data_IF_268675790829
#
_entry.id   IF_268675790829
#
_cell.length_a   1.000
_cell.length_b   1.000
_cell.length_c   1.000
_cell.angle_alpha   90.00
_cell.angle_beta   90.00
_cell.angle_gamma   90.00
#
_symmetry.space_group_name_H-M   'P 1'
#
loop_
_entity.id
_entity.type
_entity.pdbx_description
1 polymer ?
#
# COMPACT_ATOMS: atom_id res chain seq x y z
N UNK A 1 36.56 -18.50 -32.24
CA UNK A 1 36.84 -18.41 -31.30
C UNK A 1 36.99 -16.83 -30.67
N UNK A 2 36.12 -16.16 -30.56
CA UNK A 2 36.67 -14.55 -30.46
C UNK A 2 35.96 -14.19 -29.27
N UNK A 3 36.74 -14.07 -28.26
CA UNK A 3 36.84 -13.87 -26.53
C UNK A 3 36.76 -12.07 -26.12
N UNK A 4 34.88 -11.69 -26.65
CA UNK A 4 34.26 -10.68 -26.71
C UNK A 4 34.40 -10.70 -24.76
N UNK A 5 35.75 -10.07 -24.37
CA UNK A 5 35.31 -9.37 -23.10
C UNK A 5 34.61 -8.09 -23.20
N UNK A 6 33.20 -8.30 -24.06
CA UNK A 6 32.85 -6.98 -23.29
C UNK A 6 32.32 -6.85 -22.22
N UNK A 7 32.94 -5.74 -21.92
CA UNK A 7 32.80 -4.80 -20.52
C UNK A 7 31.41 -4.39 -20.55
N UNK A 8 30.45 -4.86 -19.96
CA UNK A 8 29.03 -4.11 -19.56
C UNK A 8 28.67 -2.67 -19.90
N UNK A 9 28.37 -2.51 -21.38
CA UNK A 9 28.37 -1.62 -21.75
C UNK A 9 26.36 -1.10 -21.24
N UNK A 10 26.38 -1.57 -19.91
CA UNK A 10 25.16 -0.79 -19.40
C UNK A 10 25.29 -0.02 -17.77
N UNK A 11 26.48 0.07 -17.44
CA UNK A 11 26.88 1.14 -16.91
C UNK A 11 26.77 2.85 -18.08
N UNK A 12 25.94 3.04 -18.15
CA UNK A 12 25.36 4.23 -18.56
C UNK A 12 24.31 4.22 -17.93
N UNK A 13 24.30 5.02 -17.12
CA UNK A 13 24.11 6.65 -16.65
C UNK A 13 22.98 7.04 -17.74
N UNK A 14 21.86 6.93 -16.75
CA UNK A 14 20.38 7.73 -17.09
C UNK A 14 20.56 8.33 -15.80
N UNK A 15 19.99 9.59 -15.65
CA UNK A 15 19.60 10.24 -14.07
C UNK A 15 18.74 9.19 -13.49
N UNK A 16 17.84 8.10 -14.07
CA UNK A 16 16.84 7.83 -13.71
C UNK A 16 17.17 6.32 -12.61
N UNK A 17 18.59 5.63 -13.04
CA UNK A 17 18.74 4.45 -12.21
C UNK A 17 18.68 4.53 -10.58
N UNK A 18 19.90 6.20 -10.53
CA UNK A 18 20.07 6.60 -9.65
C UNK A 18 18.91 7.08 -8.52
N UNK A 19 17.78 7.43 -9.22
CA UNK A 19 15.94 7.43 -8.41
C UNK A 19 16.05 6.12 -7.73
N UNK A 20 15.70 4.73 -8.12
CA UNK A 20 15.22 3.62 -7.84
C UNK A 20 15.87 2.72 -6.93
N UNK A 21 17.77 3.05 -7.00
CA UNK A 21 19.09 2.60 -6.03
C UNK A 21 20.31 3.56 -5.47
N UNK A 22 19.80 4.51 -4.75
CA UNK A 22 20.47 5.59 -4.02
C UNK A 22 21.71 4.75 -3.37
N UNK A 23 22.58 5.61 -3.74
CA UNK A 23 24.07 5.14 -3.21
C UNK A 23 24.42 3.29 -2.67
N UNK A 24 24.34 2.56 -4.02
CA UNK A 24 24.33 1.07 -4.36
C UNK A 24 25.64 0.46 -4.48
N UNK A 25 25.82 -0.48 -4.22
CA UNK A 25 27.34 -0.94 -4.99
C UNK A 25 27.12 -2.53 -5.21
N UNK A 26 27.05 -2.33 -7.06
CA UNK A 26 26.77 -3.48 -7.54
C UNK A 26 28.09 -4.46 -8.17
N UNK A 27 28.10 -5.73 -7.82
CA UNK A 27 29.07 -6.97 -8.49
C UNK A 27 28.36 -7.71 -9.27
N UNK A 28 28.55 -7.60 -10.69
CA UNK A 28 28.29 -8.43 -11.86
C UNK A 28 28.86 -8.97 -11.96
N UNK A 29 28.39 -10.14 -12.26
CA UNK A 29 29.29 -11.05 -12.95
C UNK A 29 27.83 -12.38 -14.28
N UNK A 30 28.03 -11.73 -15.20
CA UNK A 30 27.30 -12.19 -16.53
C UNK A 30 27.93 -11.95 -17.84
N UNK A 31 27.11 -13.44 -18.17
CA UNK A 31 27.55 -13.61 -20.01
C UNK A 31 26.73 -13.51 -21.02
N UNK A 32 26.93 -12.98 -21.95
CA UNK A 32 26.01 -13.03 -22.61
C UNK A 32 26.42 -14.00 -24.13
N UNK A 33 25.70 -14.58 -24.35
CA UNK A 33 25.67 -15.67 -26.20
C UNK A 33 24.67 -15.54 -26.69
N UNK A 34 24.65 -15.48 -27.90
CA UNK A 34 23.65 -15.38 -28.72
C UNK A 34 24.14 -15.18 -30.39
N UNK A 35 22.99 -15.08 -30.99
CA UNK A 35 22.82 -14.78 -32.17
C UNK A 35 21.54 -13.74 -32.89
N UNK A 36 21.98 -12.86 -34.36
CA UNK A 36 21.15 -11.62 -34.37
C UNK A 36 19.70 -12.29 -33.74
N UNK A 37 18.74 -11.45 -33.10
CA UNK A 37 17.48 -11.44 -32.76
C UNK A 37 17.17 -12.94 -31.85
N UNK A 38 18.56 -13.93 -31.32
CA UNK A 38 18.41 -14.52 -30.26
C UNK A 38 19.50 -14.42 -29.04
N UNK A 39 18.89 -13.72 -27.91
CA UNK A 39 20.42 -13.19 -27.34
C UNK A 39 20.11 -13.97 -25.67
N UNK A 40 21.15 -14.95 -25.21
CA UNK A 40 20.60 -16.29 -23.96
C UNK A 40 21.81 -14.79 -23.23
N UNK A 41 21.15 -14.50 -22.20
CA UNK A 41 21.96 -14.07 -20.60
C UNK A 41 22.00 -15.52 -19.89
N UNK A 42 23.02 -15.03 -19.14
CA UNK A 42 23.56 -16.24 -18.04
C UNK A 42 24.08 -15.63 -16.71
N UNK A 43 23.98 -15.27 -15.40
CA UNK A 43 24.77 -14.42 -14.75
C UNK A 43 24.49 -14.40 -13.24
N UNK A 44 25.21 -14.03 -12.38
CA UNK A 44 24.57 -14.29 -10.54
C UNK A 44 25.19 -12.45 -10.65
N UNK A 45 24.19 -11.81 -10.42
CA UNK A 45 24.08 -10.33 -9.20
C UNK A 45 24.20 -10.53 -8.06
N UNK A 46 25.42 -10.06 -7.38
CA UNK A 46 25.89 -9.69 -6.00
C UNK A 46 25.44 -7.83 -5.89
N UNK A 47 23.96 -8.43 -4.78
CA UNK A 47 23.81 -6.37 -4.52
C UNK A 47 24.35 -6.34 -3.55
N UNK A 48 25.70 -6.36 -2.67
CA UNK A 48 26.19 -6.22 -1.67
C UNK A 48 25.34 -4.76 -0.63
N UNK A 49 24.96 -4.16 -0.94
CA UNK A 49 24.17 -2.92 -0.45
C UNK A 49 23.17 -2.09 -1.38
N UNK A 50 22.15 -1.80 -1.36
CA UNK A 50 20.99 -1.09 -2.09
C UNK A 50 20.01 -0.66 -1.11
N UNK A 51 19.61 0.84 -1.55
CA UNK A 51 18.12 1.13 -1.34
C UNK A 51 17.12 1.66 -2.05
N UNK A 52 15.73 0.25 -2.53
CA UNK A 52 15.31 0.47 -3.23
C UNK A 52 14.21 1.40 -3.13
N UNK A 53 13.43 2.04 -3.48
CA UNK A 53 12.77 3.37 -3.10
C UNK A 53 11.30 2.70 -4.13
N UNK A 54 10.56 1.70 -3.35
CA UNK A 54 9.19 1.03 -4.18
C UNK A 54 8.37 1.85 -4.95
N UNK A 55 7.95 3.20 -5.04
CA UNK A 55 6.94 3.67 -5.78
C UNK A 55 7.77 4.22 -7.17
N UNK A 56 8.56 4.56 -6.88
CA UNK A 56 9.82 4.19 -8.36
C UNK A 56 9.76 3.14 -8.94
N UNK A 57 9.80 1.70 -8.42
CA UNK A 57 10.07 0.61 -9.15
C UNK A 57 8.47 0.24 -10.10
N UNK A 58 7.67 0.60 -8.67
CA UNK A 58 5.99 -0.14 -9.51
C UNK A 58 5.72 1.09 -10.62
N UNK A 59 6.01 2.37 -10.11
CA UNK A 59 6.10 3.65 -11.50
C UNK A 59 6.51 3.28 -12.95
N UNK A 60 7.88 2.31 -13.00
CA UNK A 60 8.48 1.68 -14.29
C UNK A 60 7.69 0.65 -14.61
N UNK A 61 6.99 -0.25 -13.92
CA UNK A 61 6.44 -1.54 -14.37
C UNK A 61 5.50 -1.56 -15.23
N UNK A 62 4.96 -0.14 -15.05
CA UNK A 62 3.15 -0.01 -15.28
C UNK A 62 1.96 -0.66 -14.39
N UNK A 63 2.25 -0.91 -13.76
CA UNK A 63 1.52 -1.94 -12.13
C UNK A 63 0.92 -1.23 -11.05
N UNK A 64 1.12 0.52 -10.56
CA UNK A 64 0.49 1.51 -10.57
C UNK A 64 0.83 2.75 -11.19
N UNK A 65 0.13 3.92 -11.22
CA UNK A 65 0.15 4.74 -11.63
C UNK A 65 0.10 5.45 -9.89
N UNK A 66 1.03 6.46 -9.09
CA UNK A 66 0.83 7.01 -8.29
C UNK A 66 0.25 8.60 -8.87
N UNK A 67 -1.11 8.98 -8.13
CA UNK A 67 -2.22 9.59 -8.39
C UNK A 67 -1.02 11.13 -8.69
N UNK A 68 -1.22 11.77 -9.56
CA UNK A 68 -0.62 13.06 -9.83
C UNK A 68 -0.77 14.30 -8.55
N UNK A 69 -0.61 13.95 -7.31
CA UNK A 69 -1.13 15.55 -6.32
C UNK A 69 -1.02 16.92 -7.20
N UNK A 70 -2.35 16.95 -7.32
CA UNK A 70 -2.29 18.24 -8.00
C UNK A 70 -1.30 19.23 -6.65
N UNK A 71 -0.72 19.81 -7.55
CA UNK A 71 0.15 21.12 -6.51
C UNK A 71 -0.87 22.01 -6.29
N UNK A 72 -0.61 21.78 -4.68
CA UNK A 72 -1.19 22.88 -3.53
C UNK A 72 -1.76 24.53 -4.36
N UNK A 73 -3.10 25.04 -4.64
CA UNK A 73 -2.92 26.22 -5.22
C UNK A 73 -2.45 27.21 -5.06
N UNK A 74 -1.70 27.32 -3.32
CA UNK A 74 -0.24 28.44 -3.25
C UNK A 74 0.61 28.08 -4.26
N UNK A 75 1.14 26.91 -4.15
CA UNK A 75 2.23 26.86 -5.09
C UNK A 75 2.16 27.05 -5.87
N UNK A 76 1.20 26.84 -6.74
CA UNK A 76 0.66 27.62 -8.49
C UNK A 76 1.09 28.80 -8.69
N UNK A 77 0.23 29.36 -7.63
CA UNK A 77 0.30 30.80 -7.91
C UNK A 77 1.38 31.50 -7.39
N UNK A 78 2.25 31.14 -6.65
CA UNK A 78 3.88 31.41 -6.40
C UNK A 78 4.80 30.90 -7.65
N UNK A 79 4.52 29.65 -8.15
CA UNK A 79 4.88 29.75 -9.66
C UNK A 79 4.64 30.62 -10.51
N UNK A 80 3.03 30.91 -10.63
CA UNK A 80 2.76 32.40 -11.46
C UNK A 80 3.82 33.56 -11.60
N UNK A 81 3.79 33.72 -10.12
CA UNK A 81 4.50 34.66 -9.15
C UNK A 81 5.85 35.26 -9.45
N UNK A 82 6.49 33.69 -9.54
CA UNK A 82 8.07 33.98 -9.82
C UNK A 82 8.61 33.67 -11.13
N UNK A 83 7.87 33.98 -12.06
CA UNK A 83 8.05 34.63 -13.47
C UNK A 83 7.98 36.05 -13.65
N UNK A 84 8.96 37.12 -12.95
CA UNK A 84 9.34 37.78 -13.79
C UNK A 84 9.68 37.91 -15.21
N UNK A 85 9.37 38.41 -16.08
CA UNK A 85 9.61 38.48 -17.43
C UNK A 85 11.34 39.38 -17.48
N UNK A 86 12.20 38.74 -17.91
CA UNK A 86 13.36 39.13 -17.94
C UNK A 86 14.06 38.68 -16.34
N UNK A 87 14.99 37.65 -16.61
CA UNK A 87 16.46 37.01 -15.92
C UNK A 87 16.97 36.17 -16.59
N UNK A 88 17.76 36.05 -16.49
CA UNK A 88 18.21 34.57 -16.94
C UNK A 88 17.59 33.79 -15.94
N UNK A 89 16.89 32.41 -16.84
CA UNK A 89 16.56 31.05 -16.01
C UNK A 89 17.46 30.16 -15.60
N UNK A 90 18.72 30.39 -14.14
CA UNK A 90 18.75 28.65 -13.84
C UNK A 90 17.88 27.83 -14.36
N UNK A 91 17.85 27.02 -15.35
CA UNK A 91 17.01 25.90 -15.70
C UNK A 91 17.26 24.74 -14.21
N UNK A 92 16.72 24.50 -13.77
CA UNK A 92 16.32 23.46 -12.16
C UNK A 92 15.44 22.77 -13.06
N UNK A 93 16.15 21.51 -13.73
CA UNK A 93 15.26 20.47 -14.12
C UNK A 93 14.29 20.05 -13.45
N UNK A 94 12.84 20.75 -13.32
CA UNK A 94 11.98 19.62 -12.77
C UNK A 94 11.50 18.64 -13.80
N UNK A 95 12.48 17.38 -13.69
CA UNK A 95 11.99 16.02 -14.33
C UNK A 95 10.86 15.82 -14.44
N UNK A 96 10.09 15.90 -15.25
CA UNK A 96 9.25 15.03 -15.51
C UNK A 96 8.62 13.34 -15.60
N UNK A 97 8.43 12.74 -14.62
CA UNK A 97 8.70 11.48 -14.53
C UNK A 97 7.24 10.89 -15.15
N UNK A 98 7.23 11.19 -16.68
CA UNK A 98 6.57 9.82 -17.67
C UNK A 98 7.61 9.47 -17.91
N UNK A 99 8.53 8.66 -17.49
CA UNK A 99 9.71 8.10 -18.57
C UNK A 99 9.50 6.50 -17.87
N UNK A 100 8.66 5.97 -18.68
CA UNK A 100 8.58 4.26 -18.62
C UNK A 100 9.62 4.19 -19.54
N UNK A 101 10.46 2.71 -18.66
CA UNK A 101 11.41 2.11 -19.90
C UNK A 101 11.17 1.34 -20.96
N UNK A 102 11.14 1.47 -21.93
CA UNK A 102 10.93 1.19 -22.88
C UNK A 102 12.13 0.15 -23.50
N UNK A 103 11.26 -1.08 -22.73
CA UNK A 103 11.77 -2.48 -22.74
C UNK A 103 11.73 -3.28 -23.71
N UNK A 104 11.74 -2.70 -25.04
CA UNK A 104 11.51 -3.16 -26.39
C UNK A 104 12.58 -3.74 -26.97
N UNK A 105 13.81 -3.36 -26.20
CA UNK A 105 15.16 -3.69 -26.68
C UNK A 105 15.61 -5.31 -25.91
N UNK A 106 14.44 -5.66 -24.92
CA UNK A 106 14.41 -6.83 -24.11
C UNK A 106 13.63 -7.71 -24.16
N UNK A 107 12.55 -7.98 -25.82
CA UNK A 107 11.61 -8.64 -25.88
C UNK A 107 12.31 -9.57 -26.75
N UNK A 108 13.93 -9.88 -26.91
CA UNK A 108 14.22 -11.07 -28.04
C UNK A 108 15.48 -11.58 -26.71
N UNK A 109 15.88 -10.70 -25.48
CA UNK A 109 16.05 -11.60 -24.63
C UNK A 109 15.94 -12.71 -23.58
N UNK A 110 16.50 -13.73 -23.61
CA UNK A 110 15.91 -14.58 -22.69
C UNK A 110 17.11 -15.22 -22.10
N UNK A 111 17.17 -15.58 -20.61
CA UNK A 111 18.50 -15.98 -19.84
C UNK A 111 17.80 -16.16 -18.18
N UNK A 112 18.94 -16.95 -17.65
CA UNK A 112 18.39 -16.60 -16.06
C UNK A 112 19.55 -15.53 -15.32
N UNK A 113 18.98 -15.27 -14.52
CA UNK A 113 20.03 -14.38 -13.83
C UNK A 113 19.50 -14.36 -12.10
N UNK A 114 20.64 -15.19 -11.26
CA UNK A 114 20.74 -15.06 -10.41
C UNK A 114 21.05 -13.42 -8.97
N UNK A 115 20.03 -13.57 -8.65
CA UNK A 115 19.94 -11.90 -7.68
C UNK A 115 20.54 -12.44 -6.04
N UNK A 116 21.21 -11.82 -5.81
CA UNK A 116 21.80 -12.25 -4.27
C UNK A 116 21.93 -10.98 -3.51
N UNK A 117 21.03 -11.14 -2.56
CA UNK A 117 21.20 -9.90 -1.58
C UNK A 117 21.12 -10.44 -0.08
N UNK A 118 22.98 -10.59 0.14
CA UNK A 118 23.52 -11.01 1.16
C UNK A 118 23.04 -10.31 2.55
N UNK A 119 22.93 -9.10 2.76
CA UNK A 119 22.36 -7.93 3.68
C UNK A 119 22.77 -6.22 3.53
N UNK A 120 21.40 -5.75 4.24
CA UNK A 120 22.20 -4.07 3.97
C UNK A 120 21.38 -3.67 2.51
N UNK A 121 20.46 -4.64 2.11
CA UNK A 121 19.44 -4.06 1.07
C UNK A 121 18.07 -3.67 1.81
N UNK A 122 17.66 -2.63 1.67
CA UNK A 122 16.48 -1.53 2.10
C UNK A 122 15.58 -1.01 1.20
N UNK A 123 14.30 -1.88 1.38
CA UNK A 123 13.34 -1.14 0.92
C UNK A 123 12.78 -0.11 1.28
N UNK A 124 11.67 1.10 0.87
CA UNK A 124 11.49 2.03 1.25
C UNK A 124 10.32 2.29 0.63
N UNK A 125 9.28 2.86 1.46
CA UNK A 125 8.42 3.85 1.02
C UNK A 125 8.25 5.21 1.70
N UNK A 126 7.00 5.70 1.77
CA UNK A 126 6.73 6.80 3.30
C UNK A 126 5.96 6.36 4.34
N UNK A 127 5.93 4.56 4.33
CA UNK A 127 4.90 4.38 5.44
C UNK A 127 5.98 2.87 5.54
N UNK A 128 7.06 2.84 5.43
CA UNK A 128 8.09 1.39 5.29
C UNK A 128 9.06 1.67 4.99
N UNK A 129 10.32 0.69 6.24
CA UNK A 129 11.63 1.27 5.69
C UNK A 129 12.12 -0.39 6.52
N UNK A 130 12.56 -1.31 5.23
CA UNK A 130 13.01 -2.75 5.79
C UNK A 130 14.30 -3.15 5.19
N UNK A 131 15.12 -3.90 5.87
CA UNK A 131 15.90 -4.43 5.39
C UNK A 131 15.96 -6.25 5.26
N UNK A 132 16.28 -6.31 3.65
CA UNK A 132 15.93 -7.23 3.21
C UNK A 132 17.28 -8.42 2.76
N UNK A 133 17.43 -9.77 2.97
CA UNK A 133 18.12 -10.31 2.29
C UNK A 133 18.14 -11.76 1.63
N UNK A 134 18.27 -11.99 1.04
CA UNK A 134 17.93 -13.58 0.09
C UNK A 134 18.56 -13.76 -0.90
N UNK A 135 17.99 -14.90 -2.23
CA UNK A 135 17.93 -15.08 -3.66
C UNK A 135 17.58 -15.22 -4.03
N UNK A 136 17.11 -14.49 -5.15
CA UNK A 136 16.35 -14.50 -6.45
C UNK A 136 16.58 -15.24 -7.63
N UNK A 137 15.93 -15.90 -8.24
CA UNK A 137 16.33 -16.61 -9.80
C UNK A 137 15.42 -16.06 -10.65
N UNK A 138 15.45 -14.96 -11.51
CA UNK A 138 14.89 -14.61 -12.32
C UNK A 138 15.01 -15.10 -14.05
N UNK A 139 14.03 -15.76 -14.19
CA UNK A 139 13.95 -16.55 -15.79
C UNK A 139 13.54 -15.65 -16.16
N UNK A 140 14.19 -15.56 -17.67
CA UNK A 140 13.27 -14.46 -18.50
C UNK A 140 13.22 -15.71 -20.16
N UNK A 141 11.86 -15.53 -20.08
CA UNK A 141 11.93 -16.77 -21.29
C UNK A 141 11.12 -15.44 -22.75
N UNK A 142 10.24 -15.36 -23.53
CA UNK A 142 10.34 -14.96 -24.75
C UNK A 142 9.13 -13.74 -24.25
N UNK A 143 8.15 -14.88 -23.51
CA UNK A 143 6.78 -13.42 -23.43
C UNK A 143 6.77 -13.15 -22.27
N UNK A 144 6.94 -13.49 -21.05
CA UNK A 144 7.44 -12.84 -19.30
C UNK A 144 8.25 -13.52 -18.80
N UNK A 145 8.82 -13.02 -17.37
CA UNK A 145 9.26 -13.09 -16.40
C UNK A 145 9.14 -14.03 -15.37
N UNK A 146 9.86 -15.26 -14.76
CA UNK A 146 9.73 -15.90 -13.73
C UNK A 146 10.66 -15.66 -12.75
N UNK A 147 9.73 -15.76 -11.14
CA UNK A 147 10.42 -15.56 -10.16
C UNK A 147 11.15 -16.59 -8.99
N UNK A 148 11.74 -17.11 -8.64
CA UNK A 148 11.95 -18.20 -8.30
C UNK A 148 12.86 -17.75 -6.80
N UNK A 149 12.63 -18.39 -5.44
CA UNK A 149 13.10 -18.19 -4.80
C UNK A 149 12.78 -17.11 -3.52
N UNK A 150 13.83 -16.81 -2.78
CA UNK A 150 12.98 -16.22 -0.98
C UNK A 150 13.47 -15.14 -0.79
N UNK A 151 13.16 -14.15 -0.35
CA UNK A 151 13.33 -12.61 0.38
C UNK A 151 12.87 -12.93 1.84
N UNK A 152 14.26 -13.01 2.76
CA UNK A 152 13.88 -12.90 4.08
C UNK A 152 13.56 -11.08 4.77
N UNK A 153 12.94 -10.24 5.25
CA UNK A 153 13.25 -9.61 6.19
C UNK A 153 14.01 -9.69 7.33
N UNK A 154 15.12 -8.98 7.37
CA UNK A 154 16.21 -8.69 8.51
C UNK A 154 15.60 -7.93 9.72
N UNK A 155 15.40 -7.09 9.48
CA UNK A 155 14.46 -6.45 10.09
C UNK A 155 13.79 -4.84 9.48
N UNK A 156 13.03 -4.46 10.00
CA UNK A 156 12.36 -2.90 9.65
C UNK A 156 10.97 -2.31 10.26
N UNK A 157 9.97 -1.13 9.70
CA UNK A 157 9.45 -1.04 10.53
C UNK A 157 8.03 -0.72 9.48
N UNK A 158 6.66 -0.80 9.63
CA UNK A 158 5.41 -0.64 8.57
C UNK A 158 5.12 0.62 9.73
N UNK A 159 4.68 1.89 8.96
CA UNK A 159 3.93 2.91 9.79
C UNK A 159 2.15 2.62 9.08
N UNK A 160 1.52 2.16 10.17
CA UNK A 160 -0.36 2.26 9.64
C UNK A 160 -1.16 2.45 10.67
N UNK A 161 -2.05 3.87 10.11
CA UNK A 161 -3.04 4.40 11.40
C UNK A 161 -2.33 5.39 12.09
N UNK A 162 -1.33 5.60 12.26
CA UNK A 162 0.04 6.48 12.66
C UNK A 162 0.78 5.67 13.92
N UNK A 163 0.40 4.48 14.11
CA UNK A 163 1.19 3.31 14.57
C UNK A 163 2.38 2.69 13.86
N UNK A 164 3.57 2.68 14.60
CA UNK A 164 4.44 2.36 14.16
C UNK A 164 4.63 0.67 14.34
N UNK A 165 4.37 -0.51 13.83
CA UNK A 165 4.60 -1.85 13.88
C UNK A 165 6.24 -1.92 13.05
N UNK A 166 7.06 -3.17 14.22
CA UNK A 166 8.26 -3.50 14.04
C UNK A 166 7.80 -4.74 13.49
N UNK A 167 9.06 -5.13 12.57
CA UNK A 167 8.81 -6.11 11.60
C UNK A 167 10.56 -6.72 11.92
N UNK A 168 9.99 -7.87 12.84
CA UNK A 168 11.59 -8.77 13.20
C UNK A 168 11.51 -9.83 12.43
N UNK A 169 10.43 -10.61 11.97
CA UNK A 169 10.87 -11.55 10.68
C UNK A 169 9.65 -11.33 9.72
N UNK A 170 10.23 -12.12 8.83
CA UNK A 170 9.24 -12.53 7.45
C UNK A 170 9.99 -12.92 6.58
N UNK A 171 9.39 -13.84 5.13
CA UNK A 171 10.03 -14.34 4.61
C UNK A 171 8.61 -14.02 3.16
N UNK A 172 9.12 -13.37 1.96
CA UNK A 172 7.95 -13.68 1.03
C UNK A 172 9.06 -14.55 -0.09
N UNK A 173 8.15 -15.74 -0.47
CA UNK A 173 8.50 -16.59 -1.82
C UNK A 173 7.81 -16.97 -2.68
N UNK A 174 9.18 -16.44 -3.94
CA UNK A 174 8.43 -16.74 -5.37
C UNK A 174 8.53 -18.33 -6.20
N UNK A 175 7.59 -18.34 -6.84
CA UNK A 175 6.95 -20.13 -7.03
C UNK A 175 6.96 -20.12 -8.46
N UNK A 176 7.68 -18.86 -9.25
CA UNK A 176 7.45 -18.67 -10.50
C UNK A 176 5.92 -18.54 -10.84
N UNK A 177 5.79 -18.40 -12.16
CA UNK A 177 4.56 -17.82 -13.24
C UNK A 177 5.02 -16.51 -13.73
N UNK A 178 4.09 -16.63 -14.58
CA UNK A 178 3.63 -15.08 -15.42
C UNK A 178 3.22 -13.90 -14.54
N UNK A 179 2.49 -14.12 -13.20
CA UNK A 179 1.70 -13.36 -12.42
C UNK A 179 2.71 -12.64 -11.35
N UNK A 180 3.81 -13.37 -11.30
CA UNK A 180 4.92 -12.63 -10.61
C UNK A 180 4.15 -12.73 -8.92
N UNK A 181 3.36 -13.40 -8.45
CA UNK A 181 2.45 -13.57 -6.88
C UNK A 181 3.18 -13.74 -5.98
N UNK A 182 3.68 -13.38 -4.76
CA UNK A 182 4.25 -14.30 -4.15
C UNK A 182 3.72 -14.80 -2.74
N UNK A 183 4.08 -15.95 -1.72
CA UNK A 183 3.49 -16.03 -0.95
C UNK A 183 4.56 -14.98 0.60
N UNK A 184 3.67 -14.35 1.14
CA UNK A 184 3.66 -13.92 2.14
C UNK A 184 3.61 -14.63 3.63
N UNK A 185 4.84 -14.52 4.87
CA UNK A 185 5.10 -14.96 5.95
C UNK A 185 5.37 -13.63 6.62
N UNK A 186 4.50 -13.25 6.94
CA UNK A 186 5.30 -11.62 7.55
C UNK A 186 4.81 -11.50 9.40
N UNK A 187 5.31 -11.53 10.19
CA UNK A 187 4.71 -11.21 11.71
C UNK A 187 5.57 -9.40 11.91
N UNK A 188 4.46 -8.65 12.21
CA UNK A 188 4.62 -6.87 12.79
C UNK A 188 4.28 -7.09 13.87
N UNK A 189 5.28 -6.51 14.90
CA UNK A 189 4.69 -6.27 16.44
C UNK A 189 4.42 -4.67 16.88
N UNK A 190 3.26 -4.39 17.01
CA UNK A 190 3.30 -2.85 17.77
C UNK A 190 2.89 -2.92 19.38
N UNK A 191 4.16 -2.05 19.81
CA UNK A 191 3.78 -2.25 21.40
C UNK A 191 3.29 -1.20 21.79
N UNK A 192 2.73 -0.84 23.15
CA UNK A 192 1.46 0.18 23.54
C UNK A 192 1.76 0.03 24.97
N UNK A 193 1.16 1.18 25.69
CA UNK A 193 0.64 1.36 27.28
C UNK A 193 -0.93 1.47 27.31
N UNK A 194 -1.21 0.53 27.71
CA UNK A 194 -2.98 0.23 27.95
C UNK A 194 -3.32 1.58 29.27
N UNK A 195 -4.53 2.08 29.89
CA UNK A 195 -4.72 2.92 30.26
C UNK A 195 -4.36 2.37 31.82
N UNK A 196 -3.95 1.08 31.98
CA UNK A 196 -3.46 0.98 33.25
C UNK A 196 -1.76 1.63 33.60
N UNK A 197 -0.72 1.81 32.61
CA UNK A 197 0.16 1.57 32.14
C UNK A 197 1.28 0.84 32.05
N UNK A 198 0.80 -0.36 31.84
CA UNK A 198 0.49 -1.73 31.05
C UNK A 198 1.36 -1.91 30.04
N UNK A 199 2.21 -2.12 30.11
CA UNK A 199 3.20 -2.30 28.29
C UNK A 199 2.24 -4.06 27.51
N UNK A 200 1.96 -3.77 26.44
CA UNK A 200 1.08 -5.00 25.76
C UNK A 200 2.11 -4.84 24.29
N UNK A 201 1.63 -5.79 23.55
CA UNK A 201 1.87 -6.52 22.49
C UNK A 201 1.07 -7.04 20.99
N UNK A 202 0.73 -5.99 20.55
CA UNK A 202 -0.56 -6.36 19.44
C UNK A 202 0.56 -7.13 18.52
N UNK A 203 0.90 -8.26 18.04
CA UNK A 203 1.42 -8.96 16.75
C UNK A 203 -0.05 -9.01 15.52
N UNK A 204 0.87 -8.75 14.76
CA UNK A 204 -0.11 -8.74 13.02
C UNK A 204 0.60 -10.14 12.45
N UNK A 205 -0.07 -10.98 12.18
CA UNK A 205 0.45 -11.82 11.23
C UNK A 205 -0.34 -12.23 10.11
N UNK A 206 1.07 -12.13 9.06
CA UNK A 206 -0.18 -11.49 7.59
C UNK A 206 0.95 -13.03 6.78
N UNK A 207 -0.26 -13.63 6.16
CA UNK A 207 0.19 -15.21 5.68
C UNK A 207 -0.76 -14.95 3.82
N UNK A 208 -0.60 -16.21 3.44
CA UNK A 208 -1.22 -16.26 1.99
C UNK A 208 -0.71 -15.72 1.08
N UNK A 209 -1.06 -15.27 -0.10
CA UNK A 209 -0.58 -15.06 -1.25
C UNK A 209 -0.52 -13.41 -1.75
N UNK A 210 0.44 -12.77 -2.04
CA UNK A 210 -0.03 -11.03 -1.96
C UNK A 210 -0.66 -10.43 -2.84
N UNK A 211 -1.64 -11.18 -3.53
CA UNK A 211 -3.39 -10.89 -3.78
C UNK A 211 -4.53 -11.57 -3.05
N UNK A 212 -3.90 -12.21 -1.78
CA UNK A 212 -5.14 -12.68 -1.38
C UNK A 212 -4.49 -13.06 0.17
N UNK A 213 -3.70 -12.25 0.73
CA UNK A 213 -3.02 -12.48 2.22
C UNK A 213 -4.45 -13.01 3.33
N UNK A 214 -4.24 -14.01 4.21
CA UNK A 214 -4.84 -13.69 5.31
C UNK A 214 -4.25 -13.10 6.39
N UNK A 215 -5.30 -12.45 7.14
CA UNK A 215 -4.82 -11.47 8.61
C UNK A 215 -5.37 -11.81 9.32
N UNK A 216 -4.41 -12.17 10.53
CA UNK A 216 -4.24 -12.75 12.19
C UNK A 216 -3.86 -11.60 13.47
N UNK A 217 -4.47 -11.59 14.26
CA UNK A 217 -4.19 -10.77 15.34
C UNK A 217 -4.12 -11.69 16.55
N UNK A 218 -3.09 -10.99 17.46
CA UNK A 218 -2.19 -11.71 18.75
C UNK A 218 -2.21 -10.75 19.82
N UNK A 219 -3.19 -10.65 20.58
CA UNK A 219 -2.77 -9.69 21.78
C UNK A 219 -1.95 -10.15 22.83
N UNK A 220 -0.66 -10.09 23.38
CA UNK A 220 -0.15 -10.88 24.06
C UNK A 220 0.58 -12.22 24.39
N UNK A 221 0.00 -12.48 23.04
CA UNK A 221 0.23 -14.34 22.35
C UNK A 221 -1.26 -14.75 22.42
N UNK A 222 -2.31 -14.23 22.79
CA UNK A 222 -3.37 -14.70 22.63
C UNK A 222 -4.03 -13.72 21.62
N UNK A 223 -4.77 -15.13 20.53
CA UNK A 223 -5.53 -13.91 19.59
C UNK A 223 -6.61 -14.02 19.68
N UNK A 224 -6.45 -12.70 18.99
CA UNK A 224 -8.03 -11.56 19.24
C UNK A 224 -8.79 -11.68 17.71
N UNK A 225 -10.12 -11.08 17.57
CA UNK A 225 -10.45 -10.59 16.97
C UNK A 225 -9.90 -9.56 15.78
N UNK A 226 -9.97 -9.10 14.72
CA UNK A 226 -9.96 -8.02 13.99
C UNK A 226 -10.36 -7.27 14.66
N UNK A 227 -11.67 -6.84 14.96
CA UNK A 227 -12.48 -5.69 15.98
C UNK A 227 -10.88 -5.62 17.00
N UNK A 228 -11.60 -6.70 18.11
CA UNK A 228 -10.33 -5.39 19.16
C UNK A 228 -9.08 -5.20 18.62
N UNK A 229 -8.83 -6.25 17.52
CA UNK A 229 -7.08 -6.06 17.12
C UNK A 229 -7.50 -3.84 16.79
N UNK A 230 -8.00 -3.84 15.71
CA UNK A 230 -8.36 -2.41 15.13
C UNK A 230 -8.85 -1.39 16.56
N UNK A 231 -9.62 -1.63 17.76
CA UNK A 231 -9.73 -0.73 18.87
C UNK A 231 -8.35 -0.72 19.79
N UNK A 232 -7.14 -1.63 19.85
CA UNK A 232 -5.87 -1.67 20.33
C UNK A 232 -4.96 -0.56 19.64
N UNK A 233 -5.12 -0.70 17.89
CA UNK A 233 -4.40 0.11 17.32
C UNK A 233 -4.98 1.80 17.69
N UNK A 234 -6.15 2.24 17.48
CA UNK A 234 -6.94 2.89 17.65
C UNK A 234 -6.57 4.24 19.20
N UNK A 235 -6.98 2.90 19.92
CA UNK A 235 -7.32 3.86 21.44
C UNK A 235 -6.48 3.13 22.35
N UNK A 236 -5.75 2.43 21.99
CA UNK A 236 -5.12 1.17 23.34
C UNK A 236 -5.51 0.28 23.87
N UNK A 237 -6.37 0.19 23.71
CA UNK A 237 -7.70 -0.75 24.57
C UNK A 237 -8.91 -1.50 24.13
N UNK A 238 -9.53 -2.66 24.55
CA UNK A 238 -10.75 -3.71 24.08
C UNK A 238 -11.48 -2.74 23.69
N UNK A 239 -12.43 -3.19 22.73
CA UNK A 239 -13.59 -2.75 22.90
C UNK A 239 -14.53 -2.88 23.44
N UNK A 240 -14.41 -4.12 24.61
CA UNK A 240 -15.25 -3.79 25.69
C UNK A 240 -15.23 -3.18 27.00
N UNK A 241 -13.71 -2.46 26.79
CA UNK A 241 -13.24 -1.50 27.78
C UNK A 241 -13.73 -0.02 27.38
N UNK A 242 -14.09 0.52 26.26
CA UNK A 242 -14.44 1.59 25.61
C UNK A 242 -16.09 1.67 26.12
N UNK A 243 -16.95 0.16 25.85
CA UNK A 243 -18.75 0.01 26.38
C UNK A 243 -18.60 0.61 27.77
N UNK A 244 -17.53 0.12 28.72
CA UNK A 244 -17.78 -0.14 29.84
C UNK A 244 -17.50 1.70 30.59
N UNK A 245 -16.29 2.46 30.10
CA UNK A 245 -16.48 3.98 30.90
C UNK A 245 -17.66 4.63 30.29
N UNK A 246 -18.53 4.36 29.22
CA UNK A 246 -19.88 4.90 28.84
C UNK A 246 -20.92 4.64 29.61
N UNK A 247 -20.64 3.53 30.10
CA UNK A 247 -22.45 2.60 30.67
C UNK A 247 -22.26 3.45 31.99
N UNK A 248 -21.38 4.22 32.82
CA UNK A 248 -21.90 4.34 33.82
C UNK A 248 -22.30 5.71 34.17
N UNK A 249 -22.76 6.59 32.37
CA UNK A 249 -23.50 7.57 32.45
C UNK A 249 -24.73 7.37 31.57
N UNK A 250 -25.27 6.36 31.39
CA UNK A 250 -26.37 5.87 30.62
C UNK A 250 -27.52 4.84 31.50
N UNK A 251 -28.21 5.30 32.38
CA UNK A 251 -29.35 3.97 32.54
C UNK A 251 -30.49 4.52 31.89
N UNK A 252 -30.30 3.54 30.87
CA UNK A 252 -31.81 2.66 30.16
C UNK A 252 -31.88 3.07 28.56
N UNK A 253 -31.02 3.24 28.02
CA UNK A 253 -31.20 3.08 26.29
C UNK A 253 -29.82 2.27 25.56
N UNK A 254 -30.18 0.16 25.47
CA UNK A 254 -28.75 -0.11 24.93
C UNK A 254 -28.40 0.49 23.51
N UNK A 255 -29.81 0.43 22.63
CA UNK A 255 -30.01 0.52 21.34
C UNK A 255 -29.37 1.89 20.65
N UNK A 256 -30.11 3.14 21.98
CA UNK A 256 -29.59 4.13 21.21
C UNK A 256 -28.35 4.82 21.52
N UNK A 257 -27.74 4.17 22.68
CA UNK A 257 -26.86 4.28 23.15
C UNK A 257 -25.41 3.91 22.30
N UNK A 258 -26.02 2.57 21.46
CA UNK A 258 -25.12 2.10 20.74
C UNK A 258 -25.08 3.08 19.57
N UNK A 259 -25.80 3.11 18.77
CA UNK A 259 -26.05 4.21 17.56
C UNK A 259 -25.16 6.08 17.96
N UNK A 260 -24.99 6.49 19.16
CA UNK A 260 -24.01 7.17 19.57
C UNK A 260 -22.86 7.42 19.72
N UNK A 261 -22.32 5.95 20.38
CA UNK A 261 -21.21 5.88 20.19
C UNK A 261 -20.48 5.66 19.11
N UNK A 262 -20.88 4.58 18.42
CA UNK A 262 -20.68 4.93 16.91
C UNK A 262 -20.54 6.24 16.37
N UNK A 263 -21.77 7.18 16.31
CA UNK A 263 -21.25 8.23 16.29
C UNK A 263 -19.92 9.32 16.69
N UNK A 264 -19.80 8.79 17.70
CA UNK A 264 -18.70 9.29 18.66
C UNK A 264 -17.11 9.02 17.90
N UNK A 265 -17.37 7.86 17.78
CA UNK A 265 -16.16 6.71 17.57
C UNK A 265 -15.91 7.31 15.87
N UNK A 266 -16.98 7.54 14.59
CA UNK A 266 -16.80 7.66 13.52
C UNK A 266 -15.93 9.32 13.50
N UNK A 267 -16.43 10.06 15.05
CA UNK A 267 -15.63 11.78 14.93
C UNK A 267 -14.69 11.54 15.19
N UNK A 268 -14.55 10.97 15.96
CA UNK A 268 -12.65 10.34 16.65
C UNK A 268 -12.08 9.96 15.78
N UNK A 269 -12.52 8.91 14.91
CA UNK A 269 -11.44 8.03 13.78
C UNK A 269 -11.10 9.16 12.63
N UNK A 270 -12.46 10.08 12.14
CA UNK A 270 -12.05 11.28 11.22
C UNK A 270 -11.06 11.90 11.58
N UNK A 271 -11.32 12.70 12.65
CA UNK A 271 -9.97 13.75 13.45
C UNK A 271 -8.68 12.81 13.63
N UNK A 272 -8.83 11.49 13.85
CA UNK A 272 -7.26 11.12 14.06
C UNK A 272 -6.58 10.54 13.03
N UNK A 273 -7.33 9.75 11.89
CA UNK A 273 -6.90 9.27 10.20
C UNK A 273 -7.39 10.15 9.41
N UNK A 274 -8.05 11.18 9.38
CA UNK A 274 -8.76 12.13 8.08
C UNK A 274 -7.46 12.91 8.01
N UNK A 275 -6.60 13.23 8.95
CA UNK A 275 -5.54 13.84 8.22
C UNK A 275 -4.26 13.29 8.08
N UNK A 276 -4.00 11.59 8.78
CA UNK A 276 -2.68 10.77 7.94
C UNK A 276 -3.17 9.77 6.28
N UNK A 277 -4.62 10.03 6.15
CA UNK A 277 -5.09 8.93 5.59
C UNK A 277 -5.52 10.25 4.65
N UNK A 278 -5.78 11.72 4.41
CA UNK A 278 -6.07 12.54 3.65
C UNK A 278 -7.67 12.22 3.51
N UNK A 279 -8.39 12.03 3.85
CA UNK A 279 -9.85 11.71 3.95
C UNK A 279 -10.74 12.76 4.76
N UNK A 280 -12.02 12.90 3.91
CA UNK A 280 -12.77 13.38 4.59
C UNK A 280 -14.11 13.73 5.12
N UNK A 281 -14.37 11.71 5.49
CA UNK A 281 -15.01 11.08 6.29
C UNK A 281 -15.25 9.70 6.74
N UNK A 282 -15.25 9.89 7.92
CA UNK A 282 -15.09 8.02 8.27
C UNK A 282 -16.37 7.86 9.00
N UNK A 283 -17.03 7.09 8.71
CA UNK A 283 -18.39 6.43 9.41
C UNK A 283 -18.31 5.22 10.12
N UNK A 284 -18.57 4.79 11.18
CA UNK A 284 -18.35 3.43 11.65
C UNK A 284 -19.80 3.06 11.98
N UNK A 285 -20.42 2.05 11.14
CA UNK A 285 -21.71 1.38 11.70
C UNK A 285 -22.03 0.21 12.29
N UNK A 286 -22.65 -0.10 13.14
CA UNK A 286 -22.51 -0.92 14.10
C UNK A 286 -23.41 -1.14 15.11
N UNK A 287 -23.63 -2.47 15.96
CA UNK A 287 -24.24 -2.17 17.58
C UNK A 287 -23.76 -2.21 18.37
N UNK A 288 -22.53 -1.54 18.46
CA UNK A 288 -21.45 -1.35 19.33
C UNK A 288 -20.19 -2.21 19.98
N UNK A 289 -19.89 -2.65 18.71
CA UNK A 289 -18.75 -3.66 18.52
C UNK A 289 -17.85 -3.58 17.14
N UNK A 290 -17.27 -3.77 17.03
CA UNK A 290 -16.00 -3.78 15.61
C UNK A 290 -16.31 -5.15 15.11
N UNK A 291 -16.43 -6.16 16.22
CA UNK A 291 -16.74 -7.37 14.93
C UNK A 291 -18.10 -7.66 14.30
N UNK A 292 -18.43 -6.66 14.37
CA UNK A 292 -19.83 -6.99 12.71
C UNK A 292 -19.95 -5.56 12.60
N UNK A 293 -18.94 -4.28 12.80
CA UNK A 293 -19.40 -3.55 12.19
C UNK A 293 -18.63 -3.13 10.82
N UNK A 294 -19.23 -2.07 10.16
CA UNK A 294 -18.80 -1.61 8.84
C UNK A 294 -18.30 -0.16 9.00
N UNK A 295 -17.06 -0.15 8.26
CA UNK A 295 -16.39 0.71 8.18
C UNK A 295 -16.32 1.11 7.06
N UNK A 296 -16.66 2.91 6.91
CA UNK A 296 -16.93 3.54 5.91
C UNK A 296 -15.92 4.62 5.66
N UNK A 297 -15.30 4.90 4.54
CA UNK A 297 -14.00 5.66 4.70
C UNK A 297 -14.08 6.48 3.22
N UNK A 298 -14.25 8.18 3.25
CA UNK A 298 -14.55 8.61 2.03
C UNK A 298 -14.32 10.15 1.98
N UNK A 299 -13.98 10.35 0.12
CA UNK A 299 -12.98 11.53 0.39
C UNK A 299 -13.94 12.45 -0.80
N UNK A 300 -14.19 13.58 -0.29
CA UNK A 300 -14.47 14.54 -1.73
C UNK A 300 -13.51 14.74 -2.73
N UNK A 301 -13.16 14.67 -4.07
CA UNK A 301 -12.48 15.00 -4.86
C UNK A 301 -12.39 15.94 -5.65
N UNK A 302 -13.79 16.18 -5.54
CA UNK A 302 -14.49 17.68 -5.78
C UNK A 302 -15.63 17.87 -5.30
N UNK A 303 -16.00 18.95 -5.22
CA UNK A 303 -17.51 19.81 -4.52
C UNK A 303 -18.61 18.95 -5.03
N UNK A 304 -18.67 18.28 -6.12
CA UNK A 304 -19.84 17.53 -6.44
C UNK A 304 -19.39 16.26 -6.66
N UNK A 305 -17.98 15.09 -6.02
CA UNK A 305 -17.33 14.43 -6.18
C UNK A 305 -17.44 13.51 -5.01
N UNK A 306 -17.98 12.74 -4.60
CA UNK A 306 -17.57 11.56 -3.63
C UNK A 306 -17.25 10.44 -3.58
N UNK A 307 -16.32 10.51 -3.44
CA UNK A 307 -15.43 8.57 -3.17
C UNK A 307 -15.87 8.03 -2.22
N UNK A 308 -16.08 6.56 -1.85
CA UNK A 308 -16.23 6.04 -0.58
C UNK A 308 -16.08 4.57 -0.95
N UNK A 309 -15.34 3.63 -0.03
CA UNK A 309 -14.72 2.82 0.35
C UNK A 309 -15.45 2.24 2.11
N UNK A 310 -15.90 1.52 1.45
CA UNK A 310 -16.92 0.19 2.38
C UNK A 310 -16.04 -0.86 2.99
N UNK A 311 -15.37 -1.28 4.17
CA UNK A 311 -15.14 -2.46 4.85
C UNK A 311 -16.35 -2.86 6.01
N UNK A 312 -16.65 -4.27 6.07
CA UNK A 312 -17.45 -5.01 6.20
C UNK A 312 -16.52 -6.01 7.11
N UNK A 313 -16.12 -5.64 8.25
CA UNK A 313 -15.69 -6.77 9.62
C UNK A 313 -16.61 -7.65 9.82
N UNK A 314 -15.54 -8.69 10.36
CA UNK A 314 -17.18 -10.25 10.65
C UNK A 314 -17.66 -10.99 9.96
N UNK A 315 -18.19 -12.59 10.41
CA UNK A 315 -18.74 -13.50 10.19
C UNK A 315 -20.34 -12.61 9.09
N UNK A 316 -19.98 -12.42 7.54
CA UNK A 316 -21.36 -12.46 7.01
C UNK A 316 -21.68 -13.73 6.91
N UNK A 317 -22.66 -13.79 7.53
CA UNK A 317 -23.75 -14.99 7.51
C UNK A 317 -24.46 -15.38 6.12
N UNK A 318 -24.56 -13.81 5.33
CA UNK A 318 -25.07 -14.41 4.29
C UNK A 318 -24.29 -14.31 2.86
N UNK A 319 -24.45 -15.55 1.77
CA UNK A 319 -23.70 -15.63 0.46
C UNK A 319 -23.40 -14.21 -0.45
N UNK A 320 -24.36 -13.22 -0.19
CA UNK A 320 -24.54 -12.72 -1.03
C UNK A 320 -23.90 -10.91 -0.63
N UNK A 321 -23.58 -10.65 0.05
CA UNK A 321 -23.02 -9.74 1.22
C UNK A 321 -21.82 -9.47 0.57
N UNK A 322 -21.30 -8.74 -0.20
CA UNK A 322 -19.32 -8.11 -0.47
C UNK A 322 -19.25 -7.90 0.65
N UNK A 323 -17.83 -8.48 1.10
CA UNK A 323 -16.92 -7.56 2.41
C UNK A 323 -16.85 -6.60 2.34
N UNK A 324 -16.51 -6.03 0.87
CA UNK A 324 -16.01 -4.75 0.40
C UNK A 324 -17.02 -3.95 -0.59
N UNK A 325 -16.86 -2.45 -0.92
CA UNK A 325 -17.73 -1.82 -1.74
C UNK A 325 -17.55 -0.53 -1.68
N UNK A 326 -16.79 -0.12 -2.84
CA UNK A 326 -16.63 1.26 -3.39
C UNK A 326 -17.62 1.73 -3.99
N UNK A 327 -17.82 2.90 -3.90
CA UNK A 327 -18.90 3.98 -4.49
C UNK A 327 -18.64 5.00 -4.86
N UNK A 328 -18.93 5.77 -6.16
CA UNK A 328 -18.94 7.02 -6.28
C UNK A 328 -20.17 7.57 -6.87
N UNK A 329 -19.95 9.11 -5.93
CA UNK A 329 -21.28 10.00 -5.94
C UNK A 329 -21.14 10.82 -6.71
N UNK A 330 -22.04 11.55 -8.16
CA UNK A 330 -21.59 12.79 -8.61
C UNK A 330 -22.67 13.42 -8.56
N UNK A 331 -22.63 14.30 -7.76
CA UNK A 331 -23.93 16.15 -7.88
C UNK A 331 -23.78 16.40 -9.30
N UNK A 332 -24.73 16.28 -10.42
CA UNK A 332 -25.23 16.62 -11.43
C UNK A 332 -25.74 18.33 -11.12
N UNK A 333 -26.76 18.17 -10.34
CA UNK A 333 -27.49 19.21 -9.88
C UNK A 333 -27.83 19.07 -8.26
N UNK A 334 -28.41 19.85 -7.51
CA UNK A 334 -28.85 19.33 -6.09
C UNK A 334 -29.81 18.22 -6.00
N UNK A 335 -30.64 18.06 -7.04
CA UNK A 335 -31.54 17.23 -7.18
C UNK A 335 -31.27 16.06 -8.21
N UNK A 336 -30.36 15.94 -8.82
CA UNK A 336 -29.82 14.79 -9.45
C UNK A 336 -28.56 14.18 -9.17
N UNK A 337 -28.27 12.72 -9.08
CA UNK A 337 -27.13 12.21 -8.71
C UNK A 337 -27.20 11.07 -9.31
N UNK A 338 -25.56 10.79 -10.03
CA UNK A 338 -25.16 9.63 -10.31
C UNK A 338 -24.23 8.64 -9.76
N UNK A 339 -25.04 7.53 -9.00
CA UNK A 339 -23.95 6.69 -8.03
C UNK A 339 -24.01 5.66 -8.81
N UNK A 340 -22.54 5.50 -8.80
CA UNK A 340 -21.70 3.93 -9.29
C UNK A 340 -20.99 3.20 -8.25
N UNK A 341 -21.26 2.06 -7.69
CA UNK A 341 -21.20 0.96 -7.11
C UNK A 341 -20.20 -0.44 -7.92
N UNK A 342 -19.43 -0.77 -6.93
CA UNK A 342 -18.58 -1.94 -7.56
C UNK A 342 -18.12 -2.50 -5.79
N UNK A 343 -18.68 -3.41 -5.85
CA UNK A 343 -18.96 -4.93 -5.02
C UNK A 343 -17.73 -6.22 -5.03
N UNK A 344 -17.47 -7.04 -3.98
CA UNK A 344 -17.17 -8.10 -4.28
C UNK A 344 -18.14 -9.33 -5.26
N UNK A 345 -19.31 -9.13 -5.24
CA UNK A 345 -20.50 -9.53 -5.94
C UNK A 345 -20.94 -8.82 -6.66
N UNK A 346 -21.14 -7.47 -7.07
CA UNK A 346 -21.87 -6.77 -7.80
C UNK A 346 -21.57 -5.47 -8.27
N UNK A 347 -22.19 -5.07 -9.76
CA UNK A 347 -21.65 -3.71 -9.80
C UNK A 347 -22.60 -3.12 -10.74
N UNK A 348 -23.11 -1.76 -10.18
CA UNK A 348 -23.97 -1.65 -10.88
C UNK A 348 -24.07 0.55 -10.99
N UNK A 349 -25.00 0.99 -11.55
CA UNK A 349 -25.28 2.69 -11.62
C UNK A 349 -26.75 2.70 -11.37
N UNK A 350 -27.17 4.21 -10.43
CA UNK A 350 -28.09 4.36 -10.22
C UNK A 350 -28.55 6.00 -10.71
N UNK A 351 -29.77 6.40 -11.08
CA UNK A 351 -30.00 7.58 -11.08
C UNK A 351 -30.65 8.30 -10.20
N UNK A 352 -30.33 8.86 -8.92
CA UNK A 352 -30.75 9.49 -8.36
C UNK A 352 -31.87 11.06 -7.91
N UNK A 353 -33.03 10.73 -8.14
CA UNK A 353 -33.69 12.57 -8.21
C UNK A 353 -34.32 12.36 -6.40
N UNK A 354 -33.53 13.82 -6.11
CA UNK A 354 -34.07 14.15 -4.82
C UNK A 354 -35.31 15.28 -5.45
N UNK A 355 -36.67 15.06 -4.83
CA UNK A 355 -37.51 16.07 -4.84
C UNK A 355 -37.91 16.24 -3.00
N UNK A 356 -37.91 18.05 -3.12
CA UNK A 356 -38.04 18.37 -1.99
C UNK A 356 -39.52 18.77 -1.90
N UNK A 357 -39.87 18.33 -1.31
CA UNK A 357 -41.56 18.44 -0.33
C UNK A 357 -41.47 19.86 0.29
N UNK A 358 -42.28 21.10 -0.20
CA UNK A 358 -42.74 21.91 0.28
C UNK A 358 -43.71 22.04 1.72
#
# INVERSE_FOLDING_TARGET
MILVRLFIGAILVSRKLRFILTNSILLITASLKGKAGKVVFDGKLKVPEANIYLPAVMNMTGRFTEPDIPKPVLVREIENFSNPVDTAALVLDTVSTRDTVNLQYLDGLTGLLTVEFPQNTWIKNKDMFVEISGELEVIKNAEFFELFGSIDVVRGQYDILGKTFKIDQGTITFQGGEELIPRLNIQATYSFRNPEEAEQALTLNVTGTANGPEINFALDGSQVSEGDALSYILFGKGMNELTIDQQENVSGAGQLAGSAAMAVLSSQLTNLLGNSLDVDYIEVKGNGDFDNATVVVGKYITNNLFVSYQQRFGETNEKDVGKYEVKLEYELFKFLFLQLNNSSTDSGFDVIFKLQSN
#
